data_IF_709807004334
#
_entry.id   IF_709807004334
#
_cell.length_a   1.000
_cell.length_b   1.000
_cell.length_c   1.000
_cell.angle_alpha   90.00
_cell.angle_beta   90.00
_cell.angle_gamma   90.00
#
_symmetry.space_group_name_H-M   'P 1'
#
loop_
_entity.id
_entity.type
_entity.pdbx_description
1 polymer ?
#
# COMPACT_ATOMS: atom_id res chain seq x y z
N UNK A 1 -24.34 3.92 -17.46
CA UNK A 1 -23.74 2.80 -18.62
C UNK A 1 -22.45 3.31 -19.83
N UNK A 2 -21.58 2.44 -19.10
CA UNK A 2 -20.53 2.71 -20.37
C UNK A 2 -20.32 0.82 -20.62
N UNK A 3 -19.59 0.06 -21.37
CA UNK A 3 -19.79 -0.98 -22.05
C UNK A 3 -18.63 -1.50 -21.86
N UNK A 4 -18.61 -2.77 -22.13
CA UNK A 4 -17.67 -4.14 -21.92
C UNK A 4 -16.72 -3.62 -23.47
N UNK A 5 -15.75 -3.83 -23.12
CA UNK A 5 -15.13 -5.09 -24.07
C UNK A 5 -13.50 -5.02 -24.76
N UNK A 6 -12.74 -5.96 -24.26
CA UNK A 6 -11.99 -6.17 -25.30
C UNK A 6 -10.72 -5.95 -25.52
N UNK A 7 -9.80 -6.77 -25.01
CA UNK A 7 -8.77 -8.06 -25.46
C UNK A 7 -7.28 -6.99 -25.18
N UNK A 8 -6.26 -8.37 -24.91
CA UNK A 8 -5.01 -8.33 -24.91
C UNK A 8 -4.22 -7.82 -26.31
N UNK A 9 -3.52 -7.19 -26.32
CA UNK A 9 -1.94 -7.04 -26.63
C UNK A 9 -0.78 -7.65 -26.23
N UNK A 10 -0.07 -8.72 -26.04
CA UNK A 10 1.41 -9.11 -26.01
C UNK A 10 2.26 -7.97 -27.34
N UNK A 11 3.48 -7.24 -26.96
CA UNK A 11 3.88 -6.48 -27.80
C UNK A 11 5.42 -6.90 -27.43
N UNK A 12 6.03 -8.05 -27.93
CA UNK A 12 7.57 -8.16 -27.85
C UNK A 12 7.65 -8.19 -29.54
N UNK A 13 8.65 -7.21 -29.74
CA UNK A 13 9.27 -7.24 -31.56
C UNK A 13 10.25 -6.33 -31.26
N UNK A 14 11.49 -6.46 -31.64
CA UNK A 14 12.54 -5.43 -32.23
C UNK A 14 13.35 -5.78 -32.29
N UNK A 15 13.83 -7.14 -33.57
CA UNK A 15 14.62 -7.89 -34.24
C UNK A 15 14.66 -7.31 -35.70
N UNK A 16 15.91 -6.22 -36.05
CA UNK A 16 15.67 -5.28 -37.15
C UNK A 16 17.38 -5.10 -37.19
N UNK A 17 18.41 -5.83 -38.40
CA UNK A 17 19.72 -5.23 -38.40
C UNK A 17 20.08 -3.92 -39.13
N UNK A 18 21.61 -3.71 -38.73
CA UNK A 18 22.44 -2.58 -39.54
C UNK A 18 23.76 -3.07 -39.13
N UNK A 19 23.94 -3.43 -40.24
CA UNK A 19 25.27 -3.26 -40.37
C UNK A 19 26.19 -2.02 -40.53
N UNK A 20 27.45 -1.75 -40.57
CA UNK A 20 28.04 -0.28 -40.38
C UNK A 20 28.97 -0.49 -39.19
N UNK A 21 30.92 -0.51 -39.63
CA UNK A 21 31.65 -0.66 -38.60
C UNK A 21 32.08 0.57 -38.51
N UNK A 22 33.04 0.99 -37.26
CA UNK A 22 33.76 1.67 -36.63
C UNK A 22 34.56 1.28 -35.83
N UNK A 23 35.91 1.66 -36.16
CA UNK A 23 37.13 1.71 -35.78
C UNK A 23 37.59 2.37 -34.41
N UNK A 24 38.19 2.39 -33.77
CA UNK A 24 38.96 3.48 -33.01
C UNK A 24 38.57 4.41 -31.52
N UNK A 25 39.10 3.96 -30.50
CA UNK A 25 40.64 2.67 -30.08
C UNK A 25 40.41 3.11 -28.96
N UNK A 26 40.36 2.14 -28.16
CA UNK A 26 41.67 1.63 -27.07
C UNK A 26 42.67 0.57 -27.10
N UNK A 27 43.76 1.53 -27.74
CA UNK A 27 45.10 0.90 -27.17
C UNK A 27 45.65 1.45 -26.02
N UNK A 28 45.32 0.12 -25.37
CA UNK A 28 46.23 -0.08 -24.03
C UNK A 28 46.58 -1.54 -24.32
N UNK A 29 48.10 -1.60 -24.54
CA UNK A 29 48.65 -2.85 -24.68
C UNK A 29 49.08 -3.49 -23.39
N UNK A 30 48.39 -4.54 -23.03
CA UNK A 30 49.10 -5.67 -21.90
C UNK A 30 48.66 -7.29 -22.93
N UNK A 31 50.28 -7.13 -23.34
CA UNK A 31 50.39 -8.41 -24.98
C UNK A 31 51.22 -9.23 -23.08
N UNK A 32 49.61 -10.24 -22.82
CA UNK A 32 50.10 -11.19 -22.52
C UNK A 32 49.78 -13.02 -22.71
N UNK A 33 50.44 -13.83 -22.83
CA UNK A 33 50.55 -14.56 -23.76
C UNK A 33 49.68 -15.93 -23.51
N UNK A 34 48.66 -15.80 -24.27
CA UNK A 34 48.47 -17.80 -23.52
C UNK A 34 47.99 -17.95 -22.91
N UNK A 35 46.06 -18.17 -22.87
CA UNK A 35 45.62 -19.06 -21.57
C UNK A 35 44.54 -19.39 -21.74
N UNK A 36 43.61 -20.22 -22.31
CA UNK A 36 42.16 -20.23 -22.71
C UNK A 36 41.35 -20.00 -21.68
N UNK A 37 40.30 -19.47 -22.24
CA UNK A 37 38.80 -19.59 -21.48
C UNK A 37 38.86 -20.77 -20.55
N UNK A 38 39.07 -20.46 -19.50
CA UNK A 38 38.57 -21.66 -18.13
C UNK A 38 36.66 -21.72 -18.09
N UNK A 39 36.28 -21.18 -19.07
CA UNK A 39 35.02 -21.52 -18.49
C UNK A 39 34.82 -22.99 -17.88
N UNK A 40 33.42 -23.21 -17.14
CA UNK A 40 33.15 -24.24 -16.36
C UNK A 40 33.44 -25.99 -17.24
N UNK A 41 34.28 -25.79 -17.99
CA UNK A 41 34.55 -27.15 -19.10
C UNK A 41 36.10 -27.86 -18.68
N UNK A 42 35.88 -28.71 -17.88
CA UNK A 42 36.41 -29.83 -18.00
C UNK A 42 37.93 -30.04 -16.96
N UNK A 43 37.62 -30.52 -15.55
CA UNK A 43 38.79 -30.86 -15.12
C UNK A 43 38.26 -31.27 -14.04
N UNK A 44 37.02 -31.94 -14.31
CA UNK A 44 36.44 -33.85 -13.37
C UNK A 44 37.48 -34.32 -13.97
N UNK A 45 38.88 -35.05 -12.87
CA UNK A 45 39.08 -36.17 -12.91
C UNK A 45 38.98 -36.62 -12.04
N UNK A 46 37.42 -36.85 -11.47
CA UNK A 46 36.37 -37.08 -10.64
C UNK A 46 36.60 -39.19 -11.09
N UNK A 47 36.26 -39.71 -10.06
CA UNK A 47 36.34 -41.41 -10.44
C UNK A 47 34.86 -41.30 -10.46
N UNK A 48 34.07 -42.44 -11.11
CA UNK A 48 32.70 -42.68 -11.36
C UNK A 48 31.88 -42.48 -10.46
N UNK A 49 32.41 -42.71 -8.77
CA UNK A 49 31.92 -42.67 -7.67
C UNK A 49 31.66 -41.65 -7.01
N UNK A 50 32.66 -40.43 -7.02
CA UNK A 50 32.39 -38.94 -7.03
C UNK A 50 31.71 -38.40 -7.79
N UNK A 51 31.24 -38.78 -9.03
CA UNK A 51 30.09 -38.64 -9.82
C UNK A 51 28.77 -38.85 -9.12
N UNK A 52 28.62 -40.12 -9.46
CA UNK A 52 27.52 -40.72 -8.70
C UNK A 52 26.90 -39.67 -7.45
N UNK A 53 27.91 -39.81 -6.26
CA UNK A 53 27.50 -38.71 -5.11
C UNK A 53 27.36 -37.27 -5.66
N UNK A 54 27.77 -37.06 -6.23
CA UNK A 54 27.38 -35.53 -6.52
C UNK A 54 26.01 -36.09 -7.13
N UNK A 55 25.86 -36.58 -7.86
CA UNK A 55 24.32 -36.52 -8.15
C UNK A 55 23.01 -37.38 -7.57
N UNK A 56 23.80 -37.77 -6.72
CA UNK A 56 22.54 -38.44 -5.33
C UNK A 56 22.64 -36.99 -4.40
N UNK A 57 23.85 -36.20 -4.61
CA UNK A 57 23.65 -35.14 -3.47
C UNK A 57 22.72 -33.32 -4.33
N UNK A 58 22.73 -33.80 -5.52
CA UNK A 58 21.72 -33.06 -6.24
C UNK A 58 20.43 -33.47 -6.30
N UNK A 59 20.27 -34.52 -6.40
CA UNK A 59 18.83 -35.54 -6.71
C UNK A 59 18.53 -35.37 -5.06
N UNK A 60 18.91 -35.42 -3.99
CA UNK A 60 18.65 -35.24 -2.51
C UNK A 60 18.16 -33.50 -2.46
N UNK A 61 18.96 -32.93 -2.78
CA UNK A 61 18.71 -31.15 -3.01
C UNK A 61 17.61 -31.08 -3.64
N UNK A 62 17.57 -31.36 -4.84
CA UNK A 62 16.20 -31.13 -5.73
C UNK A 62 14.90 -31.70 -4.82
N UNK A 63 14.56 -32.95 -4.55
CA UNK A 63 13.86 -33.64 -3.92
C UNK A 63 13.23 -32.98 -2.32
N UNK A 64 14.46 -31.95 -1.66
CA UNK A 64 14.06 -31.43 -0.37
C UNK A 64 13.96 -29.81 -1.25
N UNK A 65 13.95 -29.42 -2.07
CA UNK A 65 13.23 -27.99 -2.66
C UNK A 65 11.45 -28.32 -3.03
N UNK A 66 11.44 -29.28 -3.43
CA UNK A 66 9.96 -30.07 -3.92
C UNK A 66 9.00 -29.81 -2.83
N UNK A 67 9.60 -30.69 -1.49
CA UNK A 67 9.26 -31.11 0.19
C UNK A 67 9.34 -29.48 0.91
N UNK A 68 9.79 -28.71 0.32
CA UNK A 68 9.62 -27.56 0.91
C UNK A 68 8.83 -26.49 0.42
N UNK A 69 8.97 -26.72 -0.95
CA UNK A 69 7.54 -25.52 -1.73
C UNK A 69 6.29 -26.12 -1.30
N UNK A 70 6.31 -27.85 -1.17
CA UNK A 70 4.93 -28.06 -0.86
C UNK A 70 4.78 -27.89 0.34
N UNK A 71 4.97 -27.58 1.32
CA UNK A 71 4.96 -26.99 2.72
C UNK A 71 4.69 -25.91 2.77
N UNK A 72 5.48 -25.15 1.79
CA UNK A 72 4.84 -23.51 1.75
C UNK A 72 3.55 -23.34 1.63
N UNK A 73 3.41 -24.05 0.36
CA UNK A 73 2.27 -23.95 -0.41
C UNK A 73 0.77 -25.19 0.55
N UNK A 74 1.25 -25.49 1.29
CA UNK A 74 0.27 -26.30 2.68
C UNK A 74 -0.02 -25.01 3.73
N UNK A 75 1.35 -24.76 3.53
CA UNK A 75 0.96 -23.48 5.35
C UNK A 75 0.39 -21.80 4.60
N UNK A 76 0.52 -21.74 3.03
CA UNK A 76 -0.21 -21.20 2.64
C UNK A 76 -1.91 -20.82 2.09
N UNK A 77 -1.97 -21.94 1.91
CA UNK A 77 -3.09 -22.52 1.66
C UNK A 77 -3.96 -22.67 3.22
N UNK A 78 -2.91 -23.59 4.16
CA UNK A 78 -3.88 -22.76 5.80
C UNK A 78 -4.34 -21.31 6.32
N UNK A 79 -3.08 -20.48 5.85
CA UNK A 79 -3.37 -19.22 5.77
C UNK A 79 -4.14 -18.87 5.54
N UNK A 80 -4.56 -19.11 3.99
CA UNK A 80 -5.82 -18.42 3.46
C UNK A 80 -7.10 -18.82 3.89
N UNK A 81 -7.23 -19.98 4.45
CA UNK A 81 -8.94 -20.36 4.93
C UNK A 81 -8.58 -19.65 5.97
N UNK A 82 -7.83 -19.61 7.35
CA UNK A 82 -7.59 -18.86 8.44
C UNK A 82 -7.99 -17.48 7.46
N UNK A 83 -7.74 -16.87 6.83
CA UNK A 83 -7.88 -15.21 6.49
C UNK A 83 -9.38 -15.31 6.29
N UNK A 84 -9.81 -16.24 5.40
CA UNK A 84 -11.44 -16.39 5.11
C UNK A 84 -12.13 -16.34 6.24
N UNK A 85 -11.94 -17.23 6.87
CA UNK A 85 -12.69 -17.80 8.23
C UNK A 85 -12.57 -16.04 8.89
N UNK A 86 -11.85 -15.50 9.16
CA UNK A 86 -11.55 -14.69 9.69
C UNK A 86 -11.93 -13.42 9.36
N UNK A 87 -12.57 -12.79 8.15
CA UNK A 87 -13.24 -12.31 7.11
C UNK A 87 -14.29 -12.20 7.31
N UNK A 88 -14.81 -13.54 7.55
CA UNK A 88 -16.43 -13.43 7.60
C UNK A 88 -16.76 -12.99 9.21
N UNK A 89 -16.56 -13.84 9.92
CA UNK A 89 -16.08 -13.18 11.60
C UNK A 89 -16.10 -11.77 11.74
N UNK A 90 -15.28 -11.47 11.25
CA UNK A 90 -14.92 -9.87 11.27
C UNK A 90 -16.08 -9.11 10.35
N UNK A 91 -17.02 -9.52 9.47
CA UNK A 91 -18.09 -9.40 8.86
C UNK A 91 -19.37 -9.06 9.95
N UNK A 92 -19.32 -10.37 10.50
CA UNK A 92 -20.50 -10.78 11.74
C UNK A 92 -20.15 -9.73 13.03
N UNK A 93 -19.07 -9.20 13.34
CA UNK A 93 -18.70 -8.42 14.37
C UNK A 93 -19.39 -7.05 13.88
N UNK A 94 -18.68 -6.77 13.06
CA UNK A 94 -19.35 -4.79 11.80
C UNK A 94 -21.06 -5.01 11.60
N UNK A 95 -21.38 -5.97 11.42
CA UNK A 95 -23.29 -6.25 11.82
C UNK A 95 -23.35 -6.12 13.09
N UNK A 96 -23.01 -6.94 13.86
CA UNK A 96 -22.96 -6.76 15.35
C UNK A 96 -23.17 -5.53 16.57
N UNK A 97 -21.30 -4.87 16.08
CA UNK A 97 -21.07 -3.81 16.56
C UNK A 97 -21.90 -2.55 15.41
N UNK A 98 -22.50 -2.37 14.63
CA UNK A 98 -23.61 -1.48 13.69
C UNK A 98 -24.64 -2.00 14.71
N UNK A 99 -25.59 -2.77 14.89
CA UNK A 99 -26.69 -3.12 15.76
C UNK A 99 -26.73 -2.55 17.07
N UNK A 100 -25.36 -2.88 17.81
CA UNK A 100 -25.14 -2.69 19.53
C UNK A 100 -25.17 -0.82 19.08
N UNK A 101 -24.19 -0.58 18.31
CA UNK A 101 -24.26 1.15 18.44
C UNK A 101 -25.63 1.76 17.72
N UNK A 102 -26.10 1.01 17.63
CA UNK A 102 -27.59 1.71 17.03
C UNK A 102 -28.39 1.53 18.51
N UNK A 103 -28.29 0.33 19.11
CA UNK A 103 -29.07 0.32 20.52
C UNK A 103 -28.70 1.68 21.15
N UNK A 104 -27.07 1.56 21.84
CA UNK A 104 -27.03 2.24 22.24
C UNK A 104 -26.98 4.24 22.02
N UNK A 105 -27.71 4.59 20.35
CA UNK A 105 -27.03 5.84 19.96
C UNK A 105 -28.80 6.12 20.16
N UNK A 106 -29.97 5.41 19.70
CA UNK A 106 -31.36 5.02 20.03
C UNK A 106 -32.56 4.95 21.08
N UNK A 107 -31.20 4.01 21.99
CA UNK A 107 -31.87 3.93 23.59
C UNK A 107 -32.80 2.98 23.31
N UNK A 108 -33.63 2.41 24.56
CA UNK A 108 -35.09 1.93 25.09
C UNK A 108 -35.61 3.22 23.98
N UNK A 109 -36.83 2.56 23.11
CA UNK A 109 -37.74 4.18 22.66
C UNK A 109 -38.41 5.18 23.13
N UNK A 110 -38.62 5.80 22.05
CA UNK A 110 -39.04 7.21 23.11
C UNK A 110 -39.93 7.29 23.53
N UNK A 111 -40.33 7.24 24.76
CA UNK A 111 -40.79 7.53 25.84
C UNK A 111 -40.29 8.59 26.49
N UNK A 112 -39.38 9.81 26.04
CA UNK A 112 -38.99 10.91 26.77
C UNK A 112 -39.60 11.92 25.96
N UNK A 113 -40.28 12.96 26.71
CA UNK A 113 -41.41 13.66 25.75
C UNK A 113 -40.16 15.33 25.39
N UNK A 114 -40.75 15.42 23.96
CA UNK A 114 -40.06 16.57 23.80
C UNK A 114 -38.84 17.70 24.27
N UNK A 115 -37.57 18.06 23.69
CA UNK A 115 -37.25 18.73 23.69
C UNK A 115 -36.21 18.99 22.79
N UNK A 116 -35.97 19.64 21.27
CA UNK A 116 -35.20 20.43 20.20
C UNK A 116 -35.97 19.60 19.08
N UNK A 117 -36.14 20.94 18.08
CA UNK A 117 -36.66 20.12 16.54
C UNK A 117 -35.45 18.85 16.33
N UNK A 118 -35.77 18.13 15.72
CA UNK A 118 -34.89 16.79 14.86
C UNK A 118 -34.54 17.59 13.62
N UNK A 119 -34.75 18.28 13.07
CA UNK A 119 -34.33 19.05 12.02
C UNK A 119 -33.22 20.37 12.27
N UNK A 120 -33.32 20.79 13.20
CA UNK A 120 -32.31 22.28 13.55
C UNK A 120 -30.52 21.43 14.15
N UNK A 121 -30.89 20.09 15.13
CA UNK A 121 -29.45 19.62 14.90
C UNK A 121 -29.01 19.12 13.66
N UNK A 122 -29.82 18.58 13.16
CA UNK A 122 -29.10 17.70 11.52
C UNK A 122 -28.68 18.82 10.79
N UNK A 123 -29.31 20.25 10.66
CA UNK A 123 -28.64 21.24 10.08
C UNK A 123 -27.27 21.84 10.94
N UNK A 124 -27.81 22.14 11.72
CA UNK A 124 -26.30 22.10 12.81
C UNK A 124 -25.14 21.36 12.52
N UNK A 125 -25.15 20.00 12.36
CA UNK A 125 -24.68 18.62 11.85
C UNK A 125 -23.69 18.84 10.89
N UNK A 126 -24.85 19.25 9.94
CA UNK A 126 -24.14 19.28 8.46
C UNK A 126 -23.72 20.32 8.32
N UNK A 127 -23.64 21.55 9.21
CA UNK A 127 -22.92 22.62 8.84
C UNK A 127 -21.56 22.80 9.15
N UNK A 128 -21.31 21.42 10.50
CA UNK A 128 -20.17 21.40 11.22
C UNK A 128 -19.17 20.37 10.08
N UNK A 129 -19.91 19.36 9.46
CA UNK A 129 -19.36 18.54 8.79
C UNK A 129 -18.94 19.42 7.21
N UNK A 130 -19.68 20.08 7.08
CA UNK A 130 -19.34 21.11 5.61
C UNK A 130 -17.98 21.92 6.21
N UNK A 131 -17.95 22.50 7.56
CA UNK A 131 -16.84 22.98 7.78
C UNK A 131 -15.37 22.22 8.15
N UNK A 132 -16.07 21.58 8.30
CA UNK A 132 -14.74 20.36 8.50
C UNK A 132 -14.15 19.96 7.62
N UNK A 133 -15.04 19.91 6.67
CA UNK A 133 -14.29 19.22 4.75
C UNK A 133 -13.68 20.40 4.62
N UNK A 134 -14.31 21.31 4.70
CA UNK A 134 -13.72 22.82 4.17
C UNK A 134 -12.19 22.58 4.30
N UNK A 135 -12.04 22.81 5.63
CA UNK A 135 -10.39 22.64 6.76
C UNK A 135 -9.85 21.41 5.84
N UNK A 136 -10.61 20.35 6.05
CA UNK A 136 -9.10 19.08 5.24
C UNK A 136 -9.54 19.78 3.63
N UNK A 137 -9.89 20.27 2.88
CA UNK A 137 -9.93 20.48 1.79
C UNK A 137 -8.44 21.84 2.00
N UNK A 138 -8.31 22.90 2.65
CA UNK A 138 -7.67 24.11 2.80
C UNK A 138 -6.27 23.09 3.05
N UNK A 139 -5.98 22.35 4.07
CA UNK A 139 -5.17 21.82 4.93
C UNK A 139 -4.15 20.76 3.36
N UNK A 140 -5.12 20.02 2.73
CA UNK A 140 -4.71 19.35 1.78
C UNK A 140 -4.41 20.48 0.30
N UNK A 141 -4.38 21.52 0.49
CA UNK A 141 -4.20 22.68 -0.51
C UNK A 141 -2.75 23.21 -0.34
N UNK A 142 -3.02 23.59 1.18
CA UNK A 142 -1.53 24.04 1.53
C UNK A 142 -0.18 22.66 1.48
N UNK A 143 -0.69 21.80 2.10
CA UNK A 143 0.32 20.39 1.38
C UNK A 143 1.06 19.91 -0.24
N UNK A 144 -0.43 20.74 -1.28
CA UNK A 144 0.21 20.71 -2.02
C UNK A 144 1.25 21.63 -2.57
N UNK A 145 0.73 22.96 -1.97
CA UNK A 145 1.74 24.19 -2.41
C UNK A 145 2.96 24.28 -1.52
N UNK A 146 3.37 23.58 -0.64
CA UNK A 146 4.36 23.50 0.71
C UNK A 146 5.44 22.27 -0.51
N UNK A 147 4.88 21.40 -1.33
CA UNK A 147 5.49 20.61 -1.53
C UNK A 147 5.87 21.04 -3.37
N UNK A 148 5.26 21.98 -3.50
CA UNK A 148 5.63 22.36 -4.99
C UNK A 148 6.79 23.51 -4.84
N UNK A 149 6.34 24.15 -3.48
CA UNK A 149 7.54 25.52 -3.30
C UNK A 149 8.97 24.48 -2.28
N UNK A 150 9.43 23.83 -2.57
CA UNK A 150 10.43 23.22 -2.03
C UNK A 150 11.86 23.95 -1.98
N UNK A 151 11.68 24.79 -0.25
CA UNK A 151 12.67 25.54 -0.21
C UNK A 151 13.15 25.61 1.61
N UNK A 152 14.05 25.13 2.30
CA UNK A 152 13.28 24.91 3.62
C UNK A 152 13.14 25.81 4.66
N UNK A 153 13.34 27.38 4.54
CA UNK A 153 12.63 28.36 4.83
C UNK A 153 10.93 29.05 4.64
N UNK A 154 10.55 28.38 3.76
CA UNK A 154 8.76 28.76 3.59
C UNK A 154 8.29 27.68 4.45
N UNK A 155 8.53 26.30 4.64
CA UNK A 155 8.34 25.40 5.82
C UNK A 155 7.80 25.76 7.12
N UNK A 156 8.92 26.79 7.63
CA UNK A 156 8.13 26.69 9.23
C UNK A 156 7.44 27.79 9.23
N UNK A 157 6.98 28.79 8.15
CA UNK A 157 6.31 30.02 7.84
C UNK A 157 4.50 28.71 7.68
N UNK A 158 4.62 28.21 6.47
CA UNK A 158 3.71 27.67 6.66
C UNK A 158 2.75 27.03 7.20
N UNK A 159 4.21 25.89 8.34
CA UNK A 159 3.52 25.60 9.22
C UNK A 159 3.33 26.20 10.48
N UNK A 160 3.12 27.12 10.52
CA UNK A 160 2.11 28.10 11.46
C UNK A 160 0.64 28.76 10.92
N UNK A 161 1.27 28.64 9.66
CA UNK A 161 -0.50 29.05 9.19
C UNK A 161 -1.34 27.91 9.17
N UNK A 162 -0.67 26.79 8.73
CA UNK A 162 -1.43 25.74 9.09
C UNK A 162 -2.22 25.31 10.53
N UNK A 163 -1.55 25.97 11.40
CA UNK A 163 -1.79 25.91 13.05
C UNK A 163 -2.81 26.72 13.40
N UNK A 164 -3.19 28.29 12.49
CA UNK A 164 -3.63 28.96 12.83
C UNK A 164 -5.10 29.02 11.70
N UNK A 165 -5.13 27.67 10.72
CA UNK A 165 -6.58 27.24 10.01
C UNK A 165 -6.89 26.16 10.68
N UNK A 166 -5.98 25.65 11.90
CA UNK A 166 -6.74 24.76 12.43
C UNK A 166 -7.69 25.03 13.79
N UNK A 167 -6.67 26.99 14.23
CA UNK A 167 -7.75 27.37 15.58
C UNK A 167 -8.96 27.95 15.53
N UNK A 168 -8.55 28.18 14.13
CA UNK A 168 -9.90 29.38 13.95
C UNK A 168 -11.69 28.66 14.36
N UNK A 169 -11.59 27.12 14.27
CA UNK A 169 -12.47 26.23 14.98
C UNK A 169 -12.93 26.18 16.19
N UNK A 170 -11.83 26.53 17.08
CA UNK A 170 -12.35 26.43 18.56
C UNK A 170 -13.02 27.48 18.96
N UNK A 171 -13.62 28.50 18.48
CA UNK A 171 -14.48 29.58 18.63
C UNK A 171 -15.79 28.56 19.12
N UNK A 172 -16.09 27.87 19.90
CA UNK A 172 -17.13 27.90 20.51
C UNK A 172 -18.19 28.56 20.51
N UNK A 173 -19.76 28.63 20.05
CA UNK A 173 -20.59 29.80 19.79
C UNK A 173 -20.96 29.99 21.32
N UNK A 174 -21.71 31.55 21.35
CA UNK A 174 -21.54 31.80 22.93
C UNK A 174 -22.99 30.50 23.45
N UNK A 175 -22.04 30.47 24.64
CA UNK A 175 -23.44 29.74 25.37
C UNK A 175 -24.61 31.07 25.83
N UNK A 176 -25.61 30.38 25.94
CA UNK A 176 -26.81 31.16 26.41
C UNK A 176 -26.30 31.26 28.27
N UNK A 177 -26.51 32.60 28.46
CA UNK A 177 -26.36 32.69 29.78
C UNK A 177 -27.12 32.49 30.56
N UNK A 178 -27.21 31.55 31.94
CA UNK A 178 -28.30 31.65 32.83
C UNK A 178 -28.38 32.91 33.62
N UNK A 179 -29.21 33.39 33.39
CA UNK A 179 -29.43 34.37 34.08
C UNK A 179 -29.73 33.95 35.56
N UNK A 180 -29.24 34.45 36.65
CA UNK A 180 -29.54 34.19 38.25
C UNK A 180 -30.60 35.00 38.61
N UNK A 181 -31.68 33.93 39.32
CA UNK A 181 -32.37 34.44 40.54
C UNK A 181 -33.49 33.19 41.01
#
# INVERSE_FOLDING_TARGET
>A
RWGCNGSARRGRVGLGGGAGGGRRGWTQEFSEPGGGGQGWRGQSRGSLQQLAERYADLAASHSEALRQREEREWQNARLRQENTRLRLENRRLRRENRCLFRQALLGPGPDKPAAADPGEEAEALRSQLGRLQEKHRRALQHLRRCRAASGQEASELDDRELDELLEEGEQQPPSPSGAPL
#
